data_IF_987098103344
#
_entry.id   IF_987098103344
#
_cell.length_a   1.000
_cell.length_b   1.000
_cell.length_c   1.000
_cell.angle_alpha   90.00
_cell.angle_beta   90.00
_cell.angle_gamma   90.00
#
_symmetry.space_group_name_H-M   'P 1'
#
loop_
_entity.id
_entity.type
_entity.pdbx_description
1 polymer ?
#
# COMPACT_ATOMS: atom_id res chain seq x y z
N UNK A 1 -31.16 -9.69 -73.24
CA UNK A 1 -30.76 -7.81 -73.10
C UNK A 1 -29.50 -7.86 -72.37
N UNK A 2 -28.62 -6.77 -72.98
CA UNK A 2 -27.44 -6.12 -72.40
C UNK A 2 -26.00 -7.51 -72.26
N UNK A 3 -25.38 -7.75 -73.06
CA UNK A 3 -24.09 -8.20 -72.60
C UNK A 3 -23.03 -6.73 -71.92
N UNK A 4 -22.23 -7.18 -71.05
CA UNK A 4 -20.73 -6.56 -71.19
C UNK A 4 -20.18 -6.61 -69.89
N UNK A 5 -18.59 -7.34 -70.01
CA UNK A 5 -17.66 -7.63 -69.02
C UNK A 5 -17.09 -6.24 -68.54
N UNK A 6 -16.50 -6.23 -67.82
CA UNK A 6 -15.03 -4.86 -67.45
C UNK A 6 -14.58 -5.36 -65.72
N UNK A 7 -13.31 -6.17 -65.73
CA UNK A 7 -12.05 -5.52 -65.74
C UNK A 7 -11.50 -5.10 -64.58
N UNK A 8 -11.05 -6.67 -63.96
CA UNK A 8 -9.29 -6.26 -63.10
C UNK A 8 -9.24 -4.78 -62.72
N UNK A 9 -7.47 -4.44 -61.44
CA UNK A 9 -7.60 -3.91 -60.46
C UNK A 9 -6.77 -3.12 -60.87
N UNK A 10 -6.39 -2.20 -59.44
CA UNK A 10 -5.24 -0.97 -59.66
C UNK A 10 -5.27 -1.25 -57.92
N UNK A 11 -3.77 -1.68 -57.79
CA UNK A 11 -2.11 -1.30 -57.60
C UNK A 11 -1.95 -0.17 -57.23
N UNK A 12 -0.93 -0.51 -56.25
CA UNK A 12 0.07 0.81 -56.05
C UNK A 12 -0.33 1.83 -54.73
N UNK A 13 0.33 2.01 -53.52
CA UNK A 13 1.75 2.20 -52.92
C UNK A 13 2.24 2.67 -51.85
N UNK A 14 2.79 1.83 -50.80
CA UNK A 14 4.48 2.61 -50.47
C UNK A 14 4.50 3.76 -50.41
N UNK A 15 5.22 4.25 -48.93
CA UNK A 15 6.01 5.65 -48.53
C UNK A 15 5.28 5.75 -47.52
N UNK A 16 5.70 6.87 -46.48
CA UNK A 16 7.88 7.00 -46.15
C UNK A 16 7.66 7.39 -44.60
N UNK A 17 8.56 6.75 -43.74
CA UNK A 17 9.52 7.56 -43.27
C UNK A 17 9.54 8.75 -42.95
N UNK A 18 10.12 9.14 -41.71
CA UNK A 18 10.53 10.12 -40.97
C UNK A 18 9.40 11.29 -40.40
N UNK A 19 9.14 11.72 -39.04
CA UNK A 19 10.46 12.40 -38.07
C UNK A 19 10.24 12.68 -37.21
N UNK A 20 11.25 12.70 -36.27
CA UNK A 20 11.44 12.99 -35.14
C UNK A 20 11.73 14.71 -34.88
N UNK A 21 11.25 15.28 -33.49
CA UNK A 21 12.06 16.63 -33.15
C UNK A 21 12.52 16.33 -31.62
N UNK A 22 14.22 16.34 -31.89
CA UNK A 22 14.22 17.00 -30.68
C UNK A 22 14.63 18.73 -30.45
N UNK A 23 14.49 18.78 -29.34
CA UNK A 23 14.88 20.25 -29.10
C UNK A 23 14.37 20.86 -28.18
N UNK A 24 14.22 21.31 -26.78
CA UNK A 24 15.12 22.43 -26.64
C UNK A 24 15.87 21.90 -24.91
N UNK A 25 16.97 21.96 -24.36
CA UNK A 25 17.72 22.46 -23.22
C UNK A 25 17.74 24.10 -23.34
N UNK A 26 17.65 24.65 -22.50
CA UNK A 26 17.78 25.82 -21.62
C UNK A 26 17.78 25.81 -20.23
N UNK A 27 19.29 26.30 -19.91
CA UNK A 27 20.43 26.48 -18.25
C UNK A 27 20.29 27.99 -18.25
N UNK A 28 20.44 28.26 -16.74
CA UNK A 28 20.68 29.05 -16.11
C UNK A 28 19.41 30.52 -15.81
N UNK A 29 18.99 31.43 -14.93
CA UNK A 29 19.83 31.53 -14.02
C UNK A 29 20.12 33.61 -13.68
N UNK A 30 19.35 33.39 -12.06
CA UNK A 30 19.74 34.06 -11.97
C UNK A 30 18.73 34.55 -10.04
N UNK A 31 19.70 35.01 -9.40
CA UNK A 31 18.97 35.21 -7.99
C UNK A 31 18.12 36.37 -8.04
N UNK A 32 16.91 37.24 -6.86
CA UNK A 32 16.55 37.95 -6.74
C UNK A 32 15.53 37.78 -5.33
N UNK A 33 15.82 37.87 -4.01
CA UNK A 33 14.89 37.39 -3.27
C UNK A 33 13.95 38.89 -3.02
N UNK A 34 12.93 38.39 -1.93
CA UNK A 34 12.53 39.45 -0.99
C UNK A 34 11.05 38.63 -0.75
N UNK A 35 10.91 39.42 1.34
CA UNK A 35 10.71 38.13 1.68
C UNK A 35 9.09 38.54 1.89
N UNK A 36 7.69 37.69 2.36
CA UNK A 36 7.52 37.50 3.34
C UNK A 36 6.36 36.29 3.86
N UNK A 37 6.01 35.90 5.04
CA UNK A 37 5.30 34.93 5.51
C UNK A 37 3.94 35.05 5.77
N UNK A 38 3.39 33.66 5.07
CA UNK A 38 1.93 33.34 6.12
C UNK A 38 1.99 31.84 6.40
N UNK A 39 1.52 31.50 7.42
CA UNK A 39 1.62 30.40 7.98
C UNK A 39 0.36 29.38 7.31
N UNK A 40 0.91 28.16 6.43
CA UNK A 40 -0.09 27.25 6.22
C UNK A 40 0.48 25.67 6.41
N UNK A 41 0.91 25.87 7.60
CA UNK A 41 1.55 24.22 8.02
C UNK A 41 1.03 23.07 7.51
N UNK A 42 0.73 22.49 6.16
CA UNK A 42 0.18 21.59 5.63
C UNK A 42 0.79 20.11 6.88
N UNK A 43 0.13 20.14 8.04
CA UNK A 43 0.38 18.54 8.86
C UNK A 43 1.41 17.78 7.95
N UNK A 44 2.57 17.50 7.66
CA UNK A 44 3.57 17.04 7.38
C UNK A 44 2.88 15.30 7.40
N UNK A 45 3.32 14.25 6.13
CA UNK A 45 2.74 12.93 6.98
C UNK A 45 3.71 12.34 8.38
N UNK A 46 3.25 12.00 9.02
CA UNK A 46 4.79 11.59 10.28
C UNK A 46 5.60 10.61 9.44
N UNK A 47 6.97 11.11 9.47
CA UNK A 47 7.89 10.12 8.77
C UNK A 47 7.82 8.67 9.69
N UNK A 48 7.33 7.76 9.15
CA UNK A 48 6.89 6.37 9.62
C UNK A 48 8.61 5.75 10.04
N UNK A 49 8.43 5.74 11.65
CA UNK A 49 9.54 5.31 12.07
C UNK A 49 10.90 4.73 11.47
N UNK A 50 12.14 4.23 11.39
CA UNK A 50 13.01 3.96 10.92
C UNK A 50 13.25 2.43 11.26
N UNK A 51 12.26 2.42 11.92
CA UNK A 51 12.05 0.45 11.84
C UNK A 51 12.29 -0.29 10.64
N UNK A 52 13.17 -1.18 10.24
CA UNK A 52 13.09 -2.27 9.01
C UNK A 52 12.18 -3.09 9.13
N UNK A 53 11.27 -3.17 8.20
CA UNK A 53 10.23 -4.07 8.33
C UNK A 53 10.67 -5.57 8.24
N UNK A 54 10.15 -6.47 9.38
CA UNK A 54 10.58 -7.75 9.79
C UNK A 54 10.48 -8.63 8.96
N UNK A 55 11.30 -9.70 8.37
CA UNK A 55 11.81 -10.29 7.22
C UNK A 55 10.22 -11.01 7.47
N UNK A 56 9.88 -11.52 8.15
CA UNK A 56 8.99 -12.54 7.92
C UNK A 56 7.60 -12.15 7.23
N UNK A 57 7.46 -10.92 7.98
CA UNK A 57 6.37 -10.12 7.27
C UNK A 57 6.15 -9.98 6.13
N UNK A 58 7.65 -9.11 6.01
CA UNK A 58 7.70 -8.79 4.05
C UNK A 58 7.48 -10.56 3.51
N UNK A 59 8.20 -11.35 3.66
CA UNK A 59 8.42 -13.03 2.85
C UNK A 59 6.65 -13.34 2.91
N UNK A 60 5.88 -12.94 3.99
CA UNK A 60 4.08 -13.31 3.96
C UNK A 60 3.67 -12.75 2.87
N UNK A 61 4.23 -11.29 2.72
CA UNK A 61 3.21 -10.15 2.28
C UNK A 61 3.70 -10.30 0.86
N UNK A 62 5.02 -10.70 0.09
CA UNK A 62 5.49 -10.76 -0.90
C UNK A 62 4.95 -11.89 -1.47
N UNK A 63 4.80 -13.16 -0.73
CA UNK A 63 4.28 -14.43 -1.20
C UNK A 63 2.77 -14.80 -1.30
N UNK A 64 1.56 -13.56 -0.70
CA UNK A 64 0.11 -14.02 -0.52
C UNK A 64 0.00 -14.85 0.65
N UNK A 65 1.16 -15.26 1.51
CA UNK A 65 0.54 -16.02 2.80
C UNK A 65 0.16 -16.15 4.07
N UNK A 66 -1.02 -15.66 3.35
CA UNK A 66 -2.40 -15.12 4.34
C UNK A 66 -2.25 -16.11 5.94
N UNK A 67 -2.16 -17.12 6.16
CA UNK A 67 -2.22 -17.91 7.00
C UNK A 67 -0.66 -17.26 8.00
N UNK A 68 1.02 -17.57 7.22
CA UNK A 68 1.37 -17.11 8.40
C UNK A 68 1.45 -15.59 8.43
N UNK A 69 1.00 -14.33 7.55
CA UNK A 69 0.78 -13.22 7.70
C UNK A 69 -0.23 -13.09 9.08
N UNK A 70 -1.61 -13.74 8.96
CA UNK A 70 -2.37 -14.09 9.93
C UNK A 70 -2.26 -14.35 11.64
N UNK A 71 -0.93 -15.31 11.59
CA UNK A 71 -0.11 -16.17 12.45
C UNK A 71 0.49 -15.17 13.28
N UNK A 72 1.14 -13.99 12.00
CA UNK A 72 2.01 -12.85 12.84
C UNK A 72 1.05 -11.92 13.77
N UNK A 73 0.39 -11.52 13.31
CA UNK A 73 -0.71 -10.54 13.89
C UNK A 73 -1.79 -10.79 14.49
N UNK A 74 -2.06 -12.10 14.43
CA UNK A 74 -3.39 -11.98 15.37
C UNK A 74 -2.65 -13.29 16.73
N UNK A 75 -1.20 -13.02 17.41
CA UNK A 75 -0.36 -13.95 17.90
C UNK A 75 -0.90 -13.88 19.39
N UNK A 76 -1.56 -12.45 19.80
CA UNK A 76 -2.18 -12.17 20.86
C UNK A 76 -3.73 -13.23 21.90
N UNK A 77 -3.99 -13.97 21.08
CA UNK A 77 -5.02 -15.59 21.03
C UNK A 77 -4.22 -16.38 21.67
N UNK A 78 -3.35 -16.71 20.88
CA UNK A 78 -3.10 -18.07 21.35
C UNK A 78 -2.24 -18.24 22.89
N UNK A 79 -2.08 -16.82 23.53
CA UNK A 79 -1.14 -16.74 25.14
C UNK A 79 -2.84 -17.34 25.82
N UNK A 80 -3.50 -16.30 25.63
CA UNK A 80 -4.93 -16.14 26.38
C UNK A 80 -5.08 -17.41 26.31
N UNK A 81 -5.75 -18.29 25.51
CA UNK A 81 -5.63 -19.84 25.57
C UNK A 81 -4.68 -21.03 26.56
N UNK A 82 -3.91 -20.96 26.39
CA UNK A 82 -2.52 -21.74 26.54
C UNK A 82 -2.64 -21.21 28.39
N UNK A 83 -2.67 -19.84 28.53
CA UNK A 83 -2.42 -19.34 30.67
C UNK A 83 -3.98 -19.79 30.94
N UNK A 84 -5.10 -19.94 29.98
CA UNK A 84 -6.42 -20.11 31.01
C UNK A 84 -6.40 -21.41 31.15
N UNK A 85 -6.52 -22.29 30.03
CA UNK A 85 -6.40 -23.98 29.99
C UNK A 85 -5.37 -24.19 31.01
N UNK A 86 -4.02 -23.87 31.26
CA UNK A 86 -2.73 -24.01 31.92
C UNK A 86 -3.66 -23.77 33.54
N UNK A 87 -4.02 -22.14 33.75
CA UNK A 87 -4.65 -22.18 35.04
C UNK A 87 -6.12 -23.28 35.64
N UNK A 88 -6.96 -23.54 34.67
CA UNK A 88 -8.01 -23.83 34.93
C UNK A 88 -7.61 -25.64 35.16
N UNK A 89 -6.66 -26.04 34.38
CA UNK A 89 -6.24 -27.23 34.80
C UNK A 89 -5.60 -27.65 35.74
N UNK A 90 -4.78 -26.44 36.77
CA UNK A 90 -3.94 -26.47 38.10
C UNK A 90 -4.83 -25.83 39.27
N UNK A 91 -6.14 -25.68 38.70
CA UNK A 91 -7.28 -25.35 40.06
C UNK A 91 -7.55 -26.39 41.02
N UNK A 92 -7.67 -27.70 40.82
CA UNK A 92 -7.69 -29.01 41.41
C UNK A 92 -6.47 -28.95 42.78
N UNK A 93 -5.55 -28.41 42.32
CA UNK A 93 -4.32 -28.91 42.78
C UNK A 93 -3.45 -27.42 44.28
N UNK A 94 -4.25 -26.16 43.79
CA UNK A 94 -3.97 -25.26 45.13
C UNK A 94 -4.86 -24.98 45.97
N UNK A 95 -5.98 -26.05 46.26
CA UNK A 95 -6.79 -26.00 46.97
C UNK A 95 -6.83 -27.20 48.25
N UNK A 96 -5.84 -27.17 49.06
CA UNK A 96 -5.64 -27.96 50.36
C UNK A 96 -4.51 -28.31 50.84
N UNK A 97 -3.90 -27.69 51.88
CA UNK A 97 -3.29 -27.84 52.78
C UNK A 97 -0.95 -27.88 52.95
N UNK A 98 -0.77 -27.44 53.31
CA UNK A 98 0.32 -27.73 54.62
C UNK A 98 1.72 -27.40 53.77
N UNK A 99 2.47 -26.43 54.01
CA UNK A 99 3.77 -26.35 54.56
C UNK A 99 4.84 -26.93 54.07
N UNK A 100 5.88 -26.86 53.58
CA UNK A 100 6.58 -27.27 53.35
C UNK A 100 8.31 -26.07 52.84
N UNK A 101 9.00 -26.20 53.72
CA UNK A 101 10.01 -25.03 53.66
C UNK A 101 11.40 -26.14 52.97
N UNK A 102 11.63 -25.83 52.14
CA UNK A 102 13.12 -26.13 51.77
C UNK A 102 13.98 -25.12 51.51
N UNK A 103 14.90 -24.76 51.75
CA UNK A 103 16.36 -23.61 51.62
C UNK A 103 17.05 -24.86 50.98
N UNK A 104 17.60 -24.30 49.75
CA UNK A 104 19.37 -24.33 50.08
C UNK A 104 19.60 -23.49 48.57
N UNK A 105 21.11 -22.84 48.88
CA UNK A 105 21.66 -21.43 48.84
C UNK A 105 23.19 -22.10 48.13
N UNK A 106 23.74 -21.31 47.11
CA UNK A 106 24.94 -21.29 46.90
C UNK A 106 25.73 -22.73 46.13
N UNK A 107 25.90 -22.85 44.92
CA UNK A 107 26.97 -21.39 44.28
C UNK A 107 27.91 -21.70 43.10
N UNK A 108 27.82 -20.45 42.47
CA UNK A 108 29.00 -20.25 41.44
C UNK A 108 28.88 -20.82 40.10
N UNK A 109 28.41 -20.33 39.32
CA UNK A 109 29.68 -20.05 37.69
C UNK A 109 28.90 -18.79 36.97
N UNK A 110 29.83 -18.17 36.83
CA UNK A 110 29.75 -17.38 35.23
C UNK A 110 29.47 -17.85 33.95
N UNK A 111 28.66 -17.82 33.29
CA UNK A 111 28.44 -17.40 31.54
C UNK A 111 27.06 -17.23 31.41
N UNK A 112 27.53 -16.26 30.02
CA UNK A 112 26.76 -15.90 29.04
C UNK A 112 25.56 -17.03 28.89
N UNK A 113 24.29 -16.80 28.89
CA UNK A 113 23.54 -16.24 27.79
C UNK A 113 22.23 -15.68 28.28
N UNK A 114 22.66 -13.96 28.33
CA UNK A 114 20.87 -13.18 28.14
C UNK A 114 21.07 -13.63 27.10
N UNK A 115 19.30 -14.78 27.15
CA UNK A 115 18.48 -14.46 26.20
C UNK A 115 17.90 -13.31 25.96
N UNK A 116 17.91 -12.90 25.00
CA UNK A 116 17.25 -12.02 24.04
C UNK A 116 15.79 -12.17 23.87
N UNK A 117 15.10 -11.92 25.12
CA UNK A 117 13.54 -11.71 25.21
C UNK A 117 13.59 -10.40 24.56
N UNK A 118 13.64 -10.32 22.79
CA UNK A 118 13.17 -9.41 22.51
C UNK A 118 11.76 -9.37 22.39
N UNK A 119 11.48 -7.52 23.23
CA UNK A 119 10.01 -7.35 23.53
C UNK A 119 8.98 -8.28 22.37
N UNK A 120 8.12 -9.08 22.65
CA UNK A 120 7.87 -9.51 21.47
C UNK A 120 6.80 -8.39 20.88
N UNK A 121 7.42 -7.98 19.69
CA UNK A 121 6.50 -6.67 18.91
C UNK A 121 5.15 -7.29 18.77
N UNK A 122 4.20 -5.94 18.98
CA UNK A 122 2.96 -5.95 18.91
C UNK A 122 2.53 -5.70 17.80
N UNK A 123 1.56 -6.44 17.08
CA UNK A 123 0.91 -6.56 15.69
C UNK A 123 0.97 -5.12 14.94
N UNK A 124 0.88 -3.77 15.63
CA UNK A 124 0.89 -2.42 15.00
C UNK A 124 1.96 -2.20 14.88
N UNK A 125 3.23 -2.81 16.18
CA UNK A 125 4.71 -2.18 15.98
C UNK A 125 5.34 -3.22 14.61
N UNK A 126 4.85 -4.45 14.25
CA UNK A 126 5.34 -4.91 13.14
C UNK A 126 4.54 -4.26 11.96
N UNK A 127 3.35 -3.76 11.95
CA UNK A 127 3.27 -3.52 10.31
C UNK A 127 3.20 -1.73 10.86
N UNK A 128 4.58 -1.15 11.45
CA UNK A 128 5.19 0.06 11.48
C UNK A 128 6.28 0.07 10.39
N UNK A 129 6.97 -1.06 10.82
CA UNK A 129 7.47 -1.38 9.66
C UNK A 129 7.78 -1.08 8.29
N UNK A 130 8.88 -0.43 7.63
CA UNK A 130 8.64 -0.50 6.00
C UNK A 130 10.18 -1.10 5.55
N UNK A 131 10.40 -1.35 4.26
CA UNK A 131 11.32 -1.75 3.20
C UNK A 131 11.71 -0.38 3.17
N UNK A 132 13.38 -0.57 2.36
CA UNK A 132 14.16 0.01 2.34
C UNK A 132 13.79 1.59 1.16
N UNK A 133 12.65 1.09 0.75
CA UNK A 133 12.23 2.15 -0.53
C UNK A 133 10.93 2.72 0.17
N UNK A 134 10.51 2.16 1.43
CA UNK A 134 9.57 2.96 2.14
C UNK A 134 8.32 1.90 1.93
N UNK A 135 8.20 1.19 1.45
CA UNK A 135 7.16 0.69 1.29
C UNK A 135 6.65 -0.47 2.32
N UNK A 136 5.31 0.10 3.19
CA UNK A 136 4.64 -0.77 4.22
C UNK A 136 4.04 -2.18 3.96
N UNK A 137 3.43 -2.67 4.58
CA UNK A 137 3.43 -4.49 4.04
C UNK A 137 2.05 -4.30 3.11
N UNK A 138 1.05 -3.23 3.01
CA UNK A 138 -0.18 -3.11 2.42
C UNK A 138 0.71 -3.21 0.34
N UNK A 139 1.48 -1.69 0.77
CA UNK A 139 2.24 -1.88 -0.77
C UNK A 139 2.87 -3.33 -0.93
N UNK A 140 3.34 -3.75 -0.47
CA UNK A 140 3.97 -5.39 -0.66
C UNK A 140 3.20 -5.92 -1.25
N UNK A 141 2.03 -6.23 -0.12
CA UNK A 141 0.90 -7.27 -1.01
C UNK A 141 0.12 -6.55 -2.28
N UNK A 142 0.04 -5.40 -2.61
CA UNK A 142 -0.61 -4.66 -3.50
C UNK A 142 0.15 -4.92 -5.00
N UNK A 143 1.55 -5.16 -4.43
CA UNK A 143 2.49 -4.71 -5.93
C UNK A 143 2.75 -6.15 -6.52
N UNK A 144 2.36 -7.26 -5.39
CA UNK A 144 3.07 -8.89 -5.60
C UNK A 144 2.23 -9.70 -6.61
N UNK A 145 0.72 -9.56 -5.84
CA UNK A 145 -0.89 -10.33 -6.87
C UNK A 145 -2.07 -9.84 -6.10
N UNK A 146 -2.68 -10.36 -6.56
CA UNK A 146 -4.47 -10.15 -6.83
C UNK A 146 -5.40 -11.47 -6.46
N UNK A 147 -4.88 -12.47 -6.17
CA UNK A 147 -5.44 -13.81 -5.77
C UNK A 147 -5.76 -13.54 -4.50
N UNK A 148 -6.90 -14.44 -3.91
CA UNK A 148 -7.60 -14.45 -2.85
C UNK A 148 -6.77 -14.64 -2.03
N UNK A 149 -5.51 -15.12 -1.53
CA UNK A 149 -4.68 -14.67 -0.39
C UNK A 149 -4.29 -13.65 -0.36
N UNK A 150 -3.84 -12.77 -1.16
CA UNK A 150 -3.29 -11.30 -1.71
C UNK A 150 -4.61 -10.47 -0.88
N UNK A 151 -5.72 -10.74 -1.59
CA UNK A 151 -7.09 -10.10 -1.27
C UNK A 151 -7.31 -9.82 0.35
N UNK A 152 -7.05 -11.29 1.08
CA UNK A 152 -7.37 -11.84 2.20
C UNK A 152 -6.01 -10.36 3.60
N UNK A 153 -4.71 -11.01 2.38
CA UNK A 153 -3.83 -9.96 3.34
C UNK A 153 -3.90 -8.96 3.28
N UNK A 154 -4.51 -8.05 2.00
CA UNK A 154 -4.82 -6.69 2.30
C UNK A 154 -5.98 -6.21 3.34
N UNK A 155 -7.01 -6.99 3.31
CA UNK A 155 -8.02 -6.74 4.14
C UNK A 155 -7.36 -6.90 5.97
N UNK A 156 -6.44 -7.89 5.95
CA UNK A 156 -6.19 -7.98 7.46
C UNK A 156 -5.00 -6.32 8.10
N UNK A 157 -4.10 -6.30 7.14
CA UNK A 157 -3.78 -4.95 7.17
C UNK A 157 -4.58 -3.67 7.09
N UNK A 158 -5.22 -4.15 6.72
CA UNK A 158 -6.19 -2.44 6.48
C UNK A 158 -6.94 -2.71 7.55
N UNK A 159 -7.36 -3.33 8.39
CA UNK A 159 -8.36 -3.61 9.59
C UNK A 159 -7.62 -3.97 11.16
N UNK A 160 -6.33 -4.03 10.73
CA UNK A 160 -5.08 -3.82 11.85
C UNK A 160 -4.49 -2.36 12.05
N UNK A 161 -4.29 -1.84 10.33
CA UNK A 161 -3.63 -0.45 10.60
C UNK A 161 -4.50 0.20 8.75
N UNK A 162 -5.87 0.95 9.24
CA UNK A 162 -6.46 1.63 8.17
C UNK A 162 -5.61 2.70 7.53
N UNK A 163 -4.66 3.37 8.29
CA UNK A 163 -4.00 4.70 7.58
C UNK A 163 -2.97 4.03 6.41
N UNK A 164 -3.07 2.64 6.55
CA UNK A 164 -1.80 2.00 5.14
C UNK A 164 -2.46 2.16 3.79
N UNK A 165 -3.79 2.56 3.68
CA UNK A 165 -4.44 2.75 2.57
C UNK A 165 -3.74 3.44 2.02
N UNK A 166 -3.81 5.05 2.86
CA UNK A 166 -3.06 6.31 2.16
C UNK A 166 -1.81 6.07 2.60
N UNK A 167 -1.40 5.49 2.84
CA UNK A 167 0.44 5.64 3.10
C UNK A 167 1.15 5.94 2.10
N UNK A 168 2.04 6.71 2.11
CA UNK A 168 3.21 7.06 1.05
C UNK A 168 4.64 6.25 0.47
N UNK A 169 4.91 5.71 -0.05
CA UNK A 169 6.53 5.26 0.10
C UNK A 169 7.06 6.48 -0.47
N UNK A 170 9.09 6.13 -0.58
CA UNK A 170 9.92 7.10 -1.09
C UNK A 170 9.50 7.95 -2.16
N UNK A 171 8.99 7.18 -2.94
CA UNK A 171 8.18 8.08 -4.14
C UNK A 171 6.91 8.73 -4.48
N UNK A 172 6.55 8.89 -3.01
CA UNK A 172 5.19 9.24 -2.70
C UNK A 172 3.97 8.12 -3.13
N UNK A 173 4.28 7.29 -3.69
CA UNK A 173 3.25 6.36 -4.39
C UNK A 173 2.47 5.89 -3.42
N UNK A 174 1.20 5.66 -3.36
CA UNK A 174 0.31 4.43 -2.75
C UNK A 174 0.25 3.53 -2.89
N UNK A 175 -0.22 2.51 -2.29
CA UNK A 175 -0.89 1.08 -2.76
C UNK A 175 -1.18 0.86 -3.75
N UNK A 176 -2.44 1.91 -4.56
CA UNK A 176 -2.98 1.99 -5.52
C UNK A 176 -2.28 2.06 -6.83
N UNK A 177 -1.62 3.24 -6.32
CA UNK A 177 0.04 3.13 -7.74
C UNK A 177 0.60 1.41 -8.12
N UNK A 178 1.30 1.00 -6.48
CA UNK A 178 1.44 -0.16 -6.92
C UNK A 178 0.68 -1.09 -7.50
N UNK A 179 -0.26 -1.48 -6.91
CA UNK A 179 -1.14 -2.43 -7.46
C UNK A 179 -1.83 -1.94 -8.91
N UNK A 180 -1.41 -1.08 -9.32
CA UNK A 180 -1.90 -0.42 -10.99
C UNK A 180 -0.93 -0.56 -11.74
N UNK A 181 0.34 -0.29 -11.11
CA UNK A 181 1.66 -0.25 -11.55
C UNK A 181 2.17 -1.85 -12.26
N UNK A 182 1.58 -2.45 -11.51
CA UNK A 182 1.70 -4.36 -11.42
C UNK A 182 1.24 -5.22 -12.41
N UNK A 183 -0.29 -3.77 -12.63
CA UNK A 183 -1.16 -4.58 -13.41
C UNK A 183 -2.31 -5.60 -13.33
N UNK A 184 -2.40 -4.98 -11.22
CA UNK A 184 -3.16 -6.20 -10.26
C UNK A 184 -4.54 -5.79 -10.47
N UNK A 185 -5.41 -5.78 -11.01
CA UNK A 185 -6.79 -5.35 -11.62
C UNK A 185 -7.71 -5.95 -10.15
N UNK A 186 -7.42 -7.04 -9.70
CA UNK A 186 -8.65 -7.64 -8.53
C UNK A 186 -8.10 -7.23 -7.11
N UNK A 187 -7.47 -6.62 -7.23
CA UNK A 187 -6.37 -5.96 -6.08
C UNK A 187 -6.65 -4.51 -6.53
N UNK A 188 -6.79 -3.50 -6.96
CA UNK A 188 -6.88 -2.44 -7.54
C UNK A 188 -8.76 -2.07 -7.26
N UNK A 189 -9.72 -3.20 -7.81
CA UNK A 189 -10.83 -2.98 -7.32
C UNK A 189 -10.90 -2.92 -5.98
N UNK A 190 -10.33 -4.12 -5.44
CA UNK A 190 -10.24 -4.50 -3.55
C UNK A 190 -10.05 -3.33 -2.51
N UNK A 191 -8.85 -2.51 -3.55
CA UNK A 191 -8.13 -1.56 -2.83
C UNK A 191 -9.62 -0.24 -2.67
N UNK A 192 -9.81 0.03 -3.78
CA UNK A 192 -11.20 0.71 -3.93
C UNK A 192 -12.01 0.70 -3.12
N UNK A 193 -12.45 -0.77 -3.25
CA UNK A 193 -13.96 -1.32 -2.21
C UNK A 193 -13.56 -0.99 -0.78
N UNK A 194 -11.91 -1.33 -0.53
CA UNK A 194 -11.63 -1.23 1.05
C UNK A 194 -11.83 0.44 1.31
N UNK A 195 -11.67 1.32 0.31
CA UNK A 195 -11.49 2.99 0.70
C UNK A 195 -13.16 3.20 0.68
N UNK A 196 -14.11 2.40 0.01
CA UNK A 196 -15.29 3.01 -0.36
C UNK A 196 -15.96 2.51 1.37
N UNK A 197 -15.70 1.35 1.54
CA UNK A 197 -16.35 0.59 2.82
C UNK A 197 -15.94 1.22 4.13
N UNK A 198 -14.67 2.08 4.16
CA UNK A 198 -14.71 3.17 5.25
C UNK A 198 -15.42 4.18 6.07
N UNK A 199 -16.73 3.97 5.48
CA UNK A 199 -17.96 4.69 6.15
C UNK A 199 -17.65 4.74 7.92
N UNK A 200 -17.56 5.60 8.00
CA UNK A 200 -17.70 6.38 8.83
C UNK A 200 -19.58 6.83 8.83
N UNK A 201 -20.70 7.19 9.44
CA UNK A 201 -22.06 6.35 8.96
C UNK A 201 -22.58 8.20 8.19
N UNK A 202 -21.73 8.54 7.28
CA UNK A 202 -21.81 9.47 6.48
C UNK A 202 -22.04 9.60 5.32
N UNK A 203 -21.91 8.37 4.61
CA UNK A 203 -21.97 8.19 2.84
C UNK A 203 -21.27 9.19 2.11
N UNK A 204 -19.83 9.63 2.54
CA UNK A 204 -19.50 10.39 1.99
C UNK A 204 -18.42 9.46 0.46
N UNK A 205 -19.03 9.37 -0.21
CA UNK A 205 -17.68 9.20 -1.40
C UNK A 205 -16.92 10.09 -1.36
N UNK A 206 -16.62 11.00 -1.18
CA UNK A 206 -15.45 12.03 -0.97
C UNK A 206 -14.12 11.29 -0.79
N UNK A 207 -14.21 10.47 0.23
CA UNK A 207 -12.83 9.89 0.57
C UNK A 207 -12.38 9.06 -0.59
N UNK A 208 -13.17 8.24 -1.24
CA UNK A 208 -12.38 7.19 -1.82
C UNK A 208 -12.16 8.10 -3.80
N UNK A 209 -12.77 9.39 -3.60
CA UNK A 209 -12.74 10.32 -4.58
C UNK A 209 -11.34 10.69 -4.21
N UNK A 210 -11.21 11.21 -3.48
CA UNK A 210 -9.53 11.87 -2.64
C UNK A 210 -8.32 10.36 -2.66
N UNK A 211 -9.04 9.29 -2.37
CA UNK A 211 -7.72 8.23 -2.78
C UNK A 211 -7.34 8.06 -4.07
N UNK A 212 -8.64 7.74 -5.15
CA UNK A 212 -8.05 7.70 -6.69
C UNK A 212 -7.06 9.12 -7.00
N UNK A 213 -7.82 10.56 -6.52
CA UNK A 213 -6.90 11.57 -7.27
C UNK A 213 -5.56 11.55 -6.24
N UNK A 214 -5.48 10.89 -5.57
CA UNK A 214 -4.27 11.16 -4.81
C UNK A 214 -2.66 11.28 -5.85
N UNK A 215 -1.96 12.14 -5.98
CA UNK A 215 -0.39 12.20 -6.68
C UNK A 215 0.75 11.70 -5.70
N UNK A 216 1.33 11.21 -6.78
CA UNK A 216 2.63 10.89 -6.20
C UNK A 216 3.60 12.01 -6.31
N UNK A 217 5.43 11.98 -5.85
CA UNK A 217 5.83 12.91 -6.27
C UNK A 217 6.60 13.51 -7.38
N UNK A 218 6.25 12.79 -8.59
CA UNK A 218 5.81 13.55 -9.87
C UNK A 218 4.75 13.54 -10.51
N UNK A 219 3.52 13.90 -9.75
CA UNK A 219 2.19 14.75 -10.18
C UNK A 219 1.48 13.19 -11.01
N UNK A 220 1.68 12.08 -10.91
CA UNK A 220 0.85 10.82 -11.05
C UNK A 220 0.13 10.18 -10.26
N UNK A 221 -1.15 10.74 -10.46
CA UNK A 221 -1.92 9.55 -10.04
C UNK A 221 -2.18 8.13 -10.75
N UNK A 222 -2.92 7.25 -9.78
CA UNK A 222 -2.84 5.59 -9.99
C UNK A 222 -3.67 5.59 -11.81
N UNK A 223 -4.61 6.43 -12.36
CA UNK A 223 -5.01 6.47 -13.87
C UNK A 223 -3.54 6.66 -14.64
N UNK A 224 -2.76 7.78 -14.87
CA UNK A 224 -1.67 7.81 -15.30
C UNK A 224 -0.91 6.55 -15.31
N UNK A 225 -0.55 5.72 -14.75
CA UNK A 225 0.23 4.62 -14.26
C UNK A 225 -0.86 3.34 -15.33
N UNK A 226 -2.11 3.32 -15.02
CA UNK A 226 -2.99 2.61 -15.70
C UNK A 226 -3.22 2.66 -17.15
N UNK A 227 -2.97 3.72 -17.76
CA UNK A 227 -2.81 4.12 -19.07
C UNK A 227 -1.24 3.73 -19.55
N UNK A 228 -0.76 4.02 -18.53
CA UNK A 228 0.98 3.75 -19.48
C UNK A 228 1.41 2.38 -19.65
N UNK A 229 0.63 1.65 -18.76
CA UNK A 229 0.57 -0.13 -19.15
C UNK A 229 -0.05 -0.78 -19.79
N UNK A 230 -1.40 0.17 -20.41
CA UNK A 230 -2.29 -0.20 -20.95
C UNK A 230 -3.72 -0.96 -20.76
N UNK A 231 -3.64 -1.18 -19.52
CA UNK A 231 -4.55 -2.23 -19.01
C UNK A 231 -5.92 -1.49 -18.67
N UNK A 232 -7.08 -1.91 -19.99
CA UNK A 232 -8.41 -0.94 -19.96
C UNK A 232 -9.00 -0.89 -18.36
N UNK A 233 -9.35 -2.17 -17.78
CA UNK A 233 -9.81 -2.61 -16.88
C UNK A 233 -9.71 -1.66 -15.73
N UNK A 234 -8.68 -1.34 -15.58
CA UNK A 234 -7.85 -0.37 -14.25
C UNK A 234 -8.37 0.52 -14.96
N UNK A 235 -7.97 1.05 -15.70
CA UNK A 235 -9.04 2.81 -16.53
C UNK A 235 -9.97 3.14 -16.01
N UNK A 236 -11.24 1.76 -16.72
CA UNK A 236 -12.34 1.87 -16.68
C UNK A 236 -12.80 1.81 -15.11
N UNK A 237 -12.55 1.35 -14.04
CA UNK A 237 -12.42 1.12 -12.98
C UNK A 237 -12.19 2.49 -12.08
N UNK A 238 -11.01 2.74 -12.35
CA UNK A 238 -11.04 4.67 -12.02
C UNK A 238 -11.44 5.37 -12.01
N UNK A 239 -12.14 5.68 -13.88
CA UNK A 239 -12.74 6.68 -14.16
C UNK A 239 -14.41 6.38 -13.68
N UNK A 240 -14.90 4.60 -13.01
CA UNK A 240 -15.78 4.50 -12.66
C UNK A 240 -16.49 5.56 -11.56
N UNK A 241 -15.47 5.37 -10.25
CA UNK A 241 -14.91 6.13 -9.12
C UNK A 241 -15.09 7.35 -9.45
N UNK A 242 -14.42 7.96 -10.14
CA UNK A 242 -14.09 9.64 -10.54
C UNK A 242 -13.72 9.63 -12.29
N UNK A 243 -15.02 10.38 -12.63
CA UNK A 243 -15.19 10.69 -14.17
C UNK A 243 -14.13 11.82 -14.59
N UNK A 244 -13.77 12.19 -13.74
CA UNK A 244 -13.19 13.75 -13.47
C UNK A 244 -11.47 13.59 -13.52
N UNK A 245 -11.30 12.33 -12.89
CA UNK A 245 -9.72 11.79 -12.75
C UNK A 245 -9.03 12.40 -14.62
N UNK A 246 -9.64 12.12 -14.89
CA UNK A 246 -9.37 12.29 -16.76
C UNK A 246 -9.40 13.67 -17.02
N UNK A 247 -9.85 14.76 -16.23
CA UNK A 247 -10.12 16.19 -17.05
C UNK A 247 -8.77 17.05 -16.12
N UNK A 248 -8.05 17.53 -17.27
CA UNK A 248 -6.67 18.37 -17.07
C UNK A 248 -7.82 19.53 -16.19
N UNK A 249 -6.90 19.87 -15.41
CA UNK A 249 -7.57 21.17 -14.57
C UNK A 249 -6.57 22.25 -15.49
N UNK A 250 -7.36 22.65 -16.54
CA UNK A 250 -7.44 23.85 -17.33
C UNK A 250 -7.42 25.08 -16.41
N UNK A 251 -6.14 25.23 -16.07
CA UNK A 251 -5.55 26.53 -15.17
C UNK A 251 -6.35 27.76 -15.98
N UNK A 252 -7.68 28.00 -14.81
CA UNK A 252 -8.77 29.04 -15.63
C UNK A 252 -7.92 30.07 -15.33
N UNK A 253 -7.10 30.56 -16.09
CA UNK A 253 -6.41 32.27 -15.88
C UNK A 253 -7.41 33.28 -15.93
N UNK A 254 -7.54 33.59 -14.56
CA UNK A 254 -8.45 34.57 -14.33
C UNK A 254 -7.89 36.05 -15.17
N UNK A 255 -8.26 36.26 -16.39
CA UNK A 255 -8.14 37.14 -17.14
C UNK A 255 -9.38 38.13 -16.54
N UNK A 256 -9.06 39.12 -15.59
CA UNK A 256 -9.52 39.94 -15.08
C UNK A 256 -8.98 40.95 -15.62
N UNK A 257 -10.04 42.11 -16.32
CA UNK A 257 -9.44 42.86 -17.72
C UNK A 257 -9.67 43.90 -16.27
#
# INVERSE_FOLDING_TARGET
>A
MASITRDEPLIISSGTAAKAPAVMVAAAGSSGGCPCSSNGQVPAPKPLSAASMHPLLLAAACNGDWEGLNFLLNREETQVWASQLFREQLAPYTSGNGSLAMEDEATTSDDVEQGSTTPLMSAASLLEGVTVEGYTALHVVAANGDGDNFLKCANLICAMAANHLSALNNKGDTPLHCATRAGKSQMVSHLIDLASGRDDDTGDDTSVTEFVRKENHQKETALHEAVRIGDNRIVEMLMAVDPELAVFQKDTLHHST
#
